data_IF_102477725474
#
_entry.id   IF_102477725474
#
_cell.length_a   1.000
_cell.length_b   1.000
_cell.length_c   1.000
_cell.angle_alpha   90.00
_cell.angle_beta   90.00
_cell.angle_gamma   90.00
#
_symmetry.space_group_name_H-M   'P 1'
#
loop_
_entity.id
_entity.type
_entity.pdbx_description
1 polymer ?
#
# COMPACT_ATOMS: atom_id res chain seq x y z
N UNK A 1 11.93 -4.17 -1.34
CA UNK A 1 11.18 -5.35 -1.58
C UNK A 1 10.19 -4.40 -2.14
N UNK A 2 10.20 -4.34 -3.48
CA UNK A 2 8.78 -2.81 -3.84
C UNK A 2 7.57 -3.90 -3.43
N UNK A 3 6.51 -3.00 -3.14
CA UNK A 3 5.04 -3.27 -2.44
C UNK A 3 4.39 -2.91 -4.10
N UNK A 4 3.26 -4.19 -4.73
CA UNK A 4 2.60 -3.87 -5.80
C UNK A 4 1.66 -2.71 -5.43
N UNK A 5 1.04 -1.75 -6.45
CA UNK A 5 0.35 -1.35 -6.53
C UNK A 5 -1.46 -1.57 -6.19
N UNK A 6 -1.98 -1.04 -5.13
CA UNK A 6 -3.28 -1.45 -5.22
C UNK A 6 -3.41 -2.83 -4.82
N UNK A 7 -2.25 -3.29 -3.42
CA UNK A 7 -2.15 -4.24 -2.65
C UNK A 7 -2.45 -3.78 -1.22
N UNK A 8 -2.99 -4.46 -0.38
CA UNK A 8 -3.30 -4.18 0.93
C UNK A 8 -2.27 -4.44 1.98
N UNK A 9 -1.58 -3.32 2.68
CA UNK A 9 -0.38 -3.52 3.58
C UNK A 9 -1.23 -3.31 4.97
N UNK A 10 -0.86 -3.66 5.65
CA UNK A 10 -0.44 -3.54 7.64
C UNK A 10 0.69 -2.29 8.12
N UNK A 11 0.77 -1.66 8.54
CA UNK A 11 1.37 -0.50 9.00
C UNK A 11 2.42 -1.64 10.41
N UNK A 12 3.62 -1.42 10.57
CA UNK A 12 3.85 -1.79 10.82
C UNK A 12 4.48 -1.46 12.70
N UNK A 13 4.18 -0.12 12.68
CA UNK A 13 4.22 0.43 13.62
C UNK A 13 3.57 1.89 14.19
N UNK A 14 3.11 2.48 14.82
CA UNK A 14 2.22 3.32 15.14
C UNK A 14 2.78 4.79 14.66
N UNK A 15 1.62 5.71 14.06
CA UNK A 15 1.89 6.41 13.08
C UNK A 15 1.07 8.08 14.03
N UNK A 16 2.08 8.69 15.19
CA UNK A 16 0.92 9.14 16.10
C UNK A 16 0.32 10.58 15.19
N UNK A 17 1.21 11.28 14.40
CA UNK A 17 0.72 12.71 13.65
C UNK A 17 -0.87 12.24 12.60
N UNK A 18 -1.19 11.43 12.65
CA UNK A 18 -2.64 10.96 11.86
C UNK A 18 -3.16 10.07 13.13
N UNK A 19 -2.90 9.62 13.92
CA UNK A 19 -3.49 8.74 15.45
C UNK A 19 -3.91 7.62 14.99
N UNK A 20 -2.87 6.83 13.83
CA UNK A 20 -2.80 5.45 13.47
C UNK A 20 -2.26 4.73 13.90
N UNK A 21 -2.63 3.51 14.26
CA UNK A 21 -2.24 2.22 15.23
C UNK A 21 -1.53 1.65 13.93
N UNK A 22 -0.54 1.01 14.93
CA UNK A 22 0.62 -0.42 14.19
C UNK A 22 -1.50 -1.44 14.12
N UNK A 23 -0.86 -2.24 13.07
CA UNK A 23 -2.22 -2.76 12.63
C UNK A 23 -2.88 -2.59 11.33
N UNK A 24 -3.05 -1.10 11.40
CA UNK A 24 -3.79 -0.59 10.73
C UNK A 24 -3.79 -0.52 9.43
N UNK A 25 -4.79 -0.92 8.35
CA UNK A 25 -4.40 -1.59 6.94
C UNK A 25 -5.00 -0.14 6.03
N UNK A 26 -4.28 -0.29 5.14
CA UNK A 26 -4.30 0.21 4.03
C UNK A 26 -4.07 0.04 2.57
N UNK A 27 -4.40 0.42 1.54
CA UNK A 27 -3.98 0.15 0.07
C UNK A 27 -2.85 0.84 -0.59
N UNK A 28 -1.98 0.51 -1.05
CA UNK A 28 -0.90 1.08 -1.97
C UNK A 28 -2.07 2.04 -3.08
N UNK A 29 -1.39 3.51 -3.20
CA UNK A 29 -2.34 4.07 -4.82
C UNK A 29 -0.75 4.59 -5.52
N UNK A 30 0.34 4.71 -4.48
CA UNK A 30 1.31 5.41 -5.04
C UNK A 30 2.76 4.65 -4.29
N UNK A 31 3.81 4.56 -5.51
CA UNK A 31 5.26 4.39 -5.05
C UNK A 31 6.31 5.26 -5.54
N UNK A 32 7.09 5.94 -4.28
CA UNK A 32 8.43 6.50 -5.11
C UNK A 32 9.56 5.86 -4.59
N UNK A 33 9.88 5.77 -5.55
CA UNK A 33 11.61 4.70 -5.68
C UNK A 33 12.37 5.87 -5.10
N UNK A 34 13.31 5.59 -4.44
CA UNK A 34 14.50 6.58 -4.14
C UNK A 34 15.23 6.30 -4.27
N UNK A 35 16.40 7.42 -4.71
CA UNK A 35 17.64 7.03 -5.24
C UNK A 35 18.92 7.02 -3.70
N UNK A 36 18.52 6.94 -2.89
CA UNK A 36 19.04 6.72 -1.36
C UNK A 36 18.01 6.43 -0.03
N UNK A 37 18.24 5.16 -0.22
CA UNK A 37 17.38 4.99 1.31
C UNK A 37 16.03 4.09 0.94
N UNK A 38 15.43 4.10 2.19
CA UNK A 38 13.65 2.98 1.48
C UNK A 38 13.08 4.20 0.49
N UNK A 39 11.97 2.97 -0.30
CA UNK A 39 11.33 3.94 -1.04
C UNK A 39 9.85 4.36 -0.35
N UNK A 40 9.49 5.03 -0.63
CA UNK A 40 8.07 5.87 -0.19
C UNK A 40 6.76 4.78 -0.91
N UNK A 41 5.84 5.12 -0.36
CA UNK A 41 4.66 4.82 -0.99
C UNK A 41 3.48 5.27 0.30
N UNK A 42 2.26 5.35 -0.68
CA UNK A 42 1.32 6.70 -0.31
C UNK A 42 -0.32 5.60 -0.17
N UNK A 43 -0.78 5.34 1.05
CA UNK A 43 -1.74 4.24 1.19
C UNK A 43 -2.67 5.31 1.51
N UNK A 44 -4.00 4.60 0.83
CA UNK A 44 -5.22 5.13 0.98
C UNK A 44 -6.18 4.25 1.89
N UNK A 45 -7.16 4.90 2.72
CA UNK A 45 -8.63 3.80 3.12
C UNK A 45 -7.64 4.14 5.18
N UNK A 46 -6.71 4.96 5.40
CA UNK A 46 -6.11 5.20 6.93
C UNK A 46 -6.98 6.38 7.20
N UNK A 47 -6.92 7.65 6.45
CA UNK A 47 -7.50 9.07 6.86
C UNK A 47 -9.07 9.31 5.83
N UNK A 48 -9.82 9.78 5.76
CA UNK A 48 -11.07 9.86 5.44
C UNK A 48 -10.90 10.93 4.15
N UNK A 49 -10.96 10.88 2.79
CA UNK A 49 -10.27 11.63 1.52
C UNK A 49 -9.24 11.81 1.21
N UNK A 50 -7.78 11.35 2.30
CA UNK A 50 -6.77 11.91 2.20
C UNK A 50 -5.72 10.51 2.02
N UNK A 51 -4.41 10.38 1.78
CA UNK A 51 -3.13 9.45 1.86
C UNK A 51 -2.34 9.55 2.89
N UNK A 52 -1.54 8.50 3.22
CA UNK A 52 -0.89 8.21 4.46
C UNK A 52 0.51 7.85 3.67
N UNK A 53 1.55 8.92 3.55
CA UNK A 53 2.98 8.45 3.45
C UNK A 53 3.52 7.59 4.19
N UNK A 54 4.65 6.63 3.60
CA UNK A 54 5.15 5.56 4.26
C UNK A 54 6.23 5.05 4.15
N UNK A 55 7.64 4.96 4.62
CA UNK A 55 8.50 4.36 4.26
C UNK A 55 8.36 2.51 3.83
N UNK A 56 9.05 1.80 3.38
CA UNK A 56 8.83 0.06 3.14
C UNK A 56 9.06 -0.09 4.41
N UNK A 57 9.67 0.02 5.48
CA UNK A 57 9.92 -0.48 6.50
C UNK A 57 8.78 -0.03 7.18
N UNK A 58 7.94 0.74 7.35
CA UNK A 58 6.45 0.97 7.79
C UNK A 58 5.57 -0.07 7.78
N UNK A 59 5.38 -0.42 6.53
CA UNK A 59 4.60 -1.69 6.43
C UNK A 59 4.87 -2.80 5.72
N UNK A 60 3.93 -3.96 6.31
CA UNK A 60 3.66 -5.13 5.45
C UNK A 60 2.94 -5.42 4.42
N UNK A 61 3.02 -6.83 3.31
CA UNK A 61 1.72 -7.13 2.56
C UNK A 61 0.91 -7.70 3.16
N UNK A 62 -0.28 -7.82 3.33
CA UNK A 62 -0.87 -8.99 3.60
C UNK A 62 -1.91 -9.65 2.43
N UNK A 63 -2.11 -8.60 1.56
CA UNK A 63 -2.78 -9.30 0.28
C UNK A 63 -2.60 -8.32 -0.99
N UNK A 64 -2.26 -9.27 -1.91
CA UNK A 64 -2.13 -8.64 -3.51
C UNK A 64 -3.66 -8.83 -3.58
N UNK A 65 -4.06 -7.29 -4.28
CA UNK A 65 -5.40 -7.54 -5.44
C UNK A 65 -4.79 -8.19 -6.45
N UNK A 66 -5.44 -9.30 -6.92
CA UNK A 66 -5.29 -9.65 -8.31
C UNK A 66 -6.31 -9.13 -8.98
N UNK A 67 -6.07 -7.92 -9.78
CA UNK A 67 -6.95 -7.80 -11.02
C UNK A 67 -7.05 -9.41 -11.73
N UNK A 68 -8.41 -9.65 -11.86
CA UNK A 68 -8.41 -10.50 -12.74
C UNK A 68 -8.15 -10.54 -14.19
N UNK A 69 -6.82 -11.21 -14.37
CA UNK A 69 -5.64 -10.47 -15.58
C UNK A 69 -6.57 -12.25 -16.63
N UNK A 70 -7.12 -11.61 -17.87
CA UNK A 70 -7.70 -11.94 -18.73
C UNK A 70 -9.24 -12.84 -18.49
N UNK A 71 -10.33 -11.56 -18.49
CA UNK A 71 -11.13 -12.22 -19.57
C UNK A 71 -10.91 -12.76 -20.82
N UNK A 72 -10.52 -13.68 -21.04
CA UNK A 72 -9.66 -14.20 -22.70
C UNK A 72 -11.42 -14.35 -22.96
N UNK A 73 -11.55 -13.24 -23.86
CA UNK A 73 -13.25 -13.13 -24.45
C UNK A 73 -12.20 -14.57 -25.91
N UNK A 74 -12.18 -16.00 -25.65
CA UNK A 74 -12.62 -16.98 -26.69
C UNK A 74 -13.44 -18.05 -26.22
N UNK A 75 -14.68 -17.57 -26.53
CA UNK A 75 -15.30 -19.27 -27.34
C UNK A 75 -16.85 -18.54 -27.03
N UNK A 76 -16.88 -18.18 -29.15
CA UNK A 76 -17.71 -18.99 -30.02
C UNK A 76 -17.76 -18.01 -31.17
#
# INVERSE_FOLDING_TARGET
MTFPLFSQVQLTQDIPEFNLKKGSVGVIVEHYPMSQGEDGYSLEGLIPQDTVEVTESQIKLIKVEQTPEKATFFNR
#
